data_IF_649468255504
#
_entry.id   IF_649468255504
#
_cell.length_a   1.000
_cell.length_b   1.000
_cell.length_c   1.000
_cell.angle_alpha   90.00
_cell.angle_beta   90.00
_cell.angle_gamma   90.00
#
_symmetry.space_group_name_H-M   'P 1'
#
loop_
_entity.id
_entity.type
_entity.pdbx_description
1 polymer ?
#
# COMPACT_ATOMS: atom_id res chain seq x y z
N UNK A 1 -3.75 -0.84 3.04
CA UNK A 1 -2.67 -0.20 3.97
C UNK A 1 -1.33 -1.15 3.53
N UNK A 2 -0.21 -0.76 4.26
CA UNK A 2 0.96 -1.75 3.96
C UNK A 2 0.80 -2.73 4.16
N UNK A 3 1.57 -3.99 3.45
CA UNK A 3 1.72 -5.34 3.63
C UNK A 3 3.13 -5.54 4.15
N UNK A 4 3.67 -5.69 5.11
CA UNK A 4 4.76 -5.56 5.85
C UNK A 4 5.42 -6.72 5.14
N UNK A 5 7.14 -6.28 4.41
CA UNK A 5 8.38 -6.91 4.14
C UNK A 5 7.67 -6.93 2.37
N UNK A 6 6.24 -6.61 2.21
CA UNK A 6 6.13 -7.07 0.67
C UNK A 6 6.17 -5.22 -0.35
N UNK A 7 5.27 -4.31 0.37
CA UNK A 7 5.13 -3.18 -0.16
C UNK A 7 5.77 -1.98 0.92
N UNK A 8 6.25 -2.46 2.12
CA UNK A 8 7.03 -1.55 3.24
C UNK A 8 7.78 -2.80 4.06
N UNK A 9 7.69 -1.83 5.14
CA UNK A 9 8.09 -2.25 6.33
C UNK A 9 7.14 -2.33 7.95
N UNK A 10 6.73 -2.98 8.70
CA UNK A 10 6.01 -2.52 9.95
C UNK A 10 7.27 -2.45 10.88
N UNK A 11 6.97 -1.46 11.52
CA UNK A 11 7.87 -1.05 12.73
C UNK A 11 7.25 -1.21 14.10
N UNK A 12 7.52 -2.40 15.67
CA UNK A 12 6.39 -2.52 16.41
C UNK A 12 6.84 -1.04 17.69
N UNK A 13 5.19 -0.72 17.85
CA UNK A 13 4.75 0.70 18.28
C UNK A 13 5.76 0.70 19.51
N UNK A 14 5.95 2.71 19.35
CA UNK A 14 7.03 2.72 20.68
C UNK A 14 8.23 2.00 21.09
N UNK A 15 8.66 1.17 19.69
CA UNK A 15 9.97 0.57 19.58
C UNK A 15 11.18 1.66 19.23
N UNK A 16 11.62 2.62 19.40
CA UNK A 16 12.57 2.87 18.51
C UNK A 16 14.13 2.34 18.10
N UNK A 17 14.18 1.08 18.62
CA UNK A 17 15.53 0.46 18.03
C UNK A 17 14.71 -0.13 16.82
N UNK A 18 13.68 -1.34 16.61
CA UNK A 18 13.10 -1.78 15.54
C UNK A 18 12.83 -0.48 14.67
N UNK A 19 12.06 0.55 14.87
CA UNK A 19 12.24 1.47 14.12
C UNK A 19 13.68 1.83 13.57
N UNK A 20 14.63 2.34 14.35
CA UNK A 20 16.09 2.67 13.68
C UNK A 20 16.78 1.79 12.81
N UNK A 21 16.27 0.76 12.99
CA UNK A 21 17.06 -0.70 12.23
C UNK A 21 16.33 -1.07 10.75
N UNK A 22 14.69 -0.84 10.80
CA UNK A 22 14.41 -1.08 9.60
C UNK A 22 14.83 0.11 8.78
N UNK A 23 14.99 1.45 9.13
CA UNK A 23 15.59 2.17 8.24
C UNK A 23 16.82 2.08 7.76
N UNK A 24 17.83 1.86 8.51
CA UNK A 24 19.16 1.34 8.30
C UNK A 24 18.71 0.59 7.11
N UNK A 25 18.54 -0.74 7.06
CA UNK A 25 18.15 -2.07 6.67
C UNK A 25 17.62 -1.24 5.19
N UNK A 26 16.52 -0.20 4.93
CA UNK A 26 16.13 0.71 3.94
C UNK A 26 16.91 1.17 2.77
N UNK A 27 17.98 2.07 3.79
CA UNK A 27 19.16 3.33 3.52
C UNK A 27 20.10 1.98 2.42
N UNK A 28 20.69 0.88 3.26
CA UNK A 28 22.02 0.17 2.89
C UNK A 28 21.17 -0.72 1.99
N UNK A 29 20.30 -1.71 1.75
CA UNK A 29 19.64 -2.23 1.05
C UNK A 29 19.01 -1.79 -0.15
N UNK A 30 19.76 -1.32 -1.39
CA UNK A 30 19.21 -0.65 -2.48
C UNK A 30 17.93 -1.71 -3.01
N UNK A 31 18.83 -2.61 -3.24
CA UNK A 31 17.74 -3.80 -4.26
C UNK A 31 16.32 -4.49 -3.53
N UNK A 32 16.51 -4.36 -1.89
CA UNK A 32 15.19 -4.78 -1.13
C UNK A 32 14.11 -3.42 -1.01
N UNK A 33 15.14 -1.93 -0.84
CA UNK A 33 13.99 -0.63 -0.99
C UNK A 33 13.28 -0.45 -2.50
N UNK A 34 14.07 -0.88 -3.43
CA UNK A 34 13.69 -0.68 -5.26
C UNK A 34 12.35 -1.49 -5.44
N UNK A 35 12.46 -3.31 -4.65
CA UNK A 35 11.50 -4.09 -4.97
C UNK A 35 10.23 -3.70 -4.18
N UNK A 36 10.13 -3.32 -2.76
CA UNK A 36 9.28 -2.15 -1.92
C UNK A 36 8.30 -1.44 -2.51
N UNK A 37 9.54 -0.49 -3.60
CA UNK A 37 8.88 1.13 -3.76
C UNK A 37 7.84 0.06 -5.08
N UNK A 38 8.37 -0.75 -6.13
CA UNK A 38 7.81 -1.33 -7.01
C UNK A 38 6.50 -1.82 -6.54
N UNK A 39 6.19 -2.71 -5.61
CA UNK A 39 5.23 -3.15 -5.17
C UNK A 39 3.91 -1.84 -4.33
N UNK A 40 4.83 -1.38 -3.40
CA UNK A 40 3.85 -0.44 -3.04
C UNK A 40 3.45 1.09 -4.33
N UNK A 41 4.34 1.08 -5.28
CA UNK A 41 3.28 1.67 -6.45
C UNK A 41 1.78 1.34 -7.22
N UNK A 42 2.58 -0.34 -7.30
CA UNK A 42 1.24 -1.28 -7.98
C UNK A 42 0.26 -1.51 -7.06
N UNK A 43 0.75 -1.73 -5.60
CA UNK A 43 -1.01 -1.13 -5.51
C UNK A 43 -1.09 0.38 -4.76
N UNK A 44 -0.95 1.04 -5.01
CA UNK A 44 -1.00 2.23 -4.97
C UNK A 44 -2.13 3.07 -6.17
N UNK A 45 -2.20 2.04 -7.18
CA UNK A 45 -3.11 2.23 -8.31
C UNK A 45 -4.60 1.97 -8.06
N UNK A 46 -5.01 0.99 -6.92
CA UNK A 46 -5.98 0.00 -6.73
C UNK A 46 -6.90 1.74 -5.75
N UNK A 47 -6.08 2.98 -5.31
CA UNK A 47 -6.64 3.41 -4.70
C UNK A 47 -6.55 5.12 -5.76
N UNK A 48 -6.97 4.80 -6.98
CA UNK A 48 -6.70 5.74 -7.95
C UNK A 48 -8.29 6.24 -8.21
N UNK A 49 -8.78 7.65 -7.77
CA UNK A 49 -9.98 7.81 -8.24
C UNK A 49 -11.04 7.49 -9.11
N UNK A 50 -10.34 7.28 -10.14
CA UNK A 50 -11.62 6.88 -11.36
C UNK A 50 -11.63 5.85 -10.90
N UNK A 51 -10.60 5.00 -10.66
CA UNK A 51 -10.70 3.40 -10.34
C UNK A 51 -12.10 3.22 -8.92
N UNK A 52 -11.86 3.83 -7.91
CA UNK A 52 -12.83 4.20 -6.87
C UNK A 52 -14.04 5.37 -7.39
N UNK A 53 -14.17 5.85 -8.06
CA UNK A 53 -15.65 6.31 -8.37
C UNK A 53 -16.44 5.24 -9.82
N UNK A 54 -15.68 4.78 -10.45
CA UNK A 54 -15.95 3.74 -11.26
C UNK A 54 -16.63 2.35 -10.21
N UNK A 55 -16.03 2.34 -8.85
CA UNK A 55 -16.45 1.08 -8.03
C UNK A 55 -17.75 1.71 -7.49
N UNK A 56 -18.12 2.90 -7.25
CA UNK A 56 -19.40 3.70 -6.99
C UNK A 56 -20.14 3.65 -7.46
N UNK A 57 -20.33 4.07 -9.00
CA UNK A 57 -21.15 4.08 -10.33
C UNK A 57 -21.65 2.80 -10.46
N UNK A 58 -20.90 1.77 -10.63
CA UNK A 58 -21.52 -0.20 -10.76
C UNK A 58 -22.27 -0.56 -9.54
N UNK A 59 -22.19 0.01 -8.50
CA UNK A 59 -22.59 -0.05 -7.35
C UNK A 59 -24.23 0.66 -7.53
N UNK A 60 -24.55 1.65 -7.85
CA UNK A 60 -25.43 2.74 -8.33
C UNK A 60 -26.24 1.98 -8.99
N UNK A 61 -25.57 1.57 -10.80
CA UNK A 61 -26.33 0.82 -11.03
C UNK A 61 -26.84 -0.51 -11.19
N UNK A 62 -26.13 -1.26 -10.25
CA UNK A 62 -26.78 -2.23 -9.55
C UNK A 62 -27.90 -2.13 -8.66
N UNK A 63 -28.20 -1.07 -7.78
CA UNK A 63 -28.97 -0.86 -6.63
C UNK A 63 -30.40 -0.38 -7.92
N UNK A 64 -30.06 0.62 -9.18
CA UNK A 64 -31.44 1.25 -9.17
C UNK A 64 -31.68 0.20 -10.23
N UNK A 65 -31.38 -0.53 -11.30
CA UNK A 65 -31.51 -1.65 -11.94
C UNK A 65 -32.31 -2.52 -11.06
N UNK A 66 -32.35 -2.67 -10.11
CA UNK A 66 -33.19 -3.85 -9.05
C UNK A 66 -34.27 -2.67 -8.15
N UNK A 67 -34.60 -1.66 -8.98
CA UNK A 67 -35.92 -0.98 -8.66
C UNK A 67 -36.47 -1.17 -9.57
#
# INVERSE_FOLDING_TARGET
AISNAYDGLWAKTKNAKDLSEKISLLLEDEKLRLNLAKNAAQDALQYDENIIAQRYLKLYDRVIKNV
#
